data_IF_419016293131
#
_entry.id   IF_419016293131
#
_cell.length_a   1.000
_cell.length_b   1.000
_cell.length_c   1.000
_cell.angle_alpha   90.00
_cell.angle_beta   90.00
_cell.angle_gamma   90.00
#
_symmetry.space_group_name_H-M   'P 1'
#
loop_
_entity.id
_entity.type
_entity.pdbx_description
1 polymer ?
#
# COMPACT_ATOMS: atom_id res chain seq x y z
N UNK A 1 10.33 11.53 -6.43
CA UNK A 1 9.43 10.38 -6.13
C UNK A 1 8.50 11.39 -5.69
N UNK A 2 7.36 10.70 -5.40
CA UNK A 2 5.95 11.32 -4.41
C UNK A 2 5.96 10.58 -3.47
N UNK A 3 5.65 11.16 -2.09
CA UNK A 3 5.05 10.90 -0.97
C UNK A 3 3.72 11.21 -0.84
N UNK A 4 3.28 9.57 -0.82
CA UNK A 4 1.98 9.66 -0.55
C UNK A 4 1.07 8.89 1.06
N UNK A 5 -0.14 9.57 1.63
CA UNK A 5 -0.50 9.05 2.65
C UNK A 5 -1.90 9.00 2.40
N UNK A 6 -2.38 8.27 3.10
CA UNK A 6 -4.01 7.26 3.50
C UNK A 6 -3.98 6.51 2.38
N UNK A 7 -3.10 5.68 2.28
CA UNK A 7 -2.99 3.98 1.79
C UNK A 7 -3.24 3.12 2.24
N UNK A 8 -3.89 3.26 3.64
CA UNK A 8 -4.26 2.32 4.26
C UNK A 8 -5.23 1.00 3.85
N UNK A 9 -5.46 1.26 3.21
CA UNK A 9 -7.05 0.29 2.58
C UNK A 9 -6.38 -0.10 1.19
N UNK A 10 -5.18 0.43 0.37
CA UNK A 10 -4.75 0.04 -0.31
C UNK A 10 -3.73 -1.00 -0.80
N UNK A 11 -3.76 -2.07 -2.15
CA UNK A 11 -2.65 -2.63 -1.92
C UNK A 11 -2.02 -2.35 -3.11
N UNK A 12 -0.44 -2.69 -2.85
CA UNK A 12 0.80 -2.04 -3.93
C UNK A 12 0.30 -2.10 -5.37
N UNK A 13 -0.72 -3.42 -6.07
CA UNK A 13 -1.54 -3.37 -7.45
C UNK A 13 -2.30 -1.63 -7.25
N UNK A 14 -2.82 -1.75 -6.49
CA UNK A 14 -3.96 -0.74 -6.47
C UNK A 14 -3.55 0.77 -6.30
N UNK A 15 -1.54 1.15 -5.93
CA UNK A 15 -1.51 2.24 -5.88
C UNK A 15 -0.91 2.53 -7.21
N UNK A 16 -0.25 1.65 -7.78
CA UNK A 16 0.14 1.36 -9.20
C UNK A 16 -0.40 1.79 -10.27
N UNK A 17 -1.58 1.27 -9.69
CA UNK A 17 -3.17 1.48 -10.58
C UNK A 17 -3.22 2.97 -11.18
N UNK A 18 -3.47 3.55 -9.94
CA UNK A 18 -3.57 5.14 -9.36
C UNK A 18 -2.98 5.70 -10.55
N UNK A 19 -1.78 5.34 -10.29
CA UNK A 19 -0.35 6.14 -11.24
C UNK A 19 0.27 6.10 -12.33
N UNK A 20 -0.47 4.90 -13.20
CA UNK A 20 -0.16 4.02 -13.99
C UNK A 20 -0.11 4.36 -14.89
N UNK A 21 -0.63 5.99 -15.07
CA UNK A 21 -1.04 7.15 -16.73
C UNK A 21 0.28 7.46 -16.60
N UNK A 22 1.14 7.86 -15.48
CA UNK A 22 2.58 8.42 -15.29
C UNK A 22 3.76 7.76 -15.70
N UNK A 23 3.60 6.67 -15.46
CA UNK A 23 4.50 5.04 -15.39
C UNK A 23 5.13 5.11 -14.40
N UNK A 24 4.61 4.98 -13.40
CA UNK A 24 5.17 4.77 -12.23
C UNK A 24 6.31 3.65 -12.04
N UNK A 25 7.69 3.85 -11.30
CA UNK A 25 8.77 2.69 -11.59
C UNK A 25 8.58 1.57 -10.14
N UNK A 26 7.92 2.18 -9.52
CA UNK A 26 7.63 1.34 -8.28
C UNK A 26 7.08 2.10 -6.73
N UNK A 27 6.54 0.98 -6.03
CA UNK A 27 5.59 1.69 -4.63
C UNK A 27 6.89 1.43 -3.41
N UNK A 28 7.41 2.17 -2.62
CA UNK A 28 8.22 1.66 -1.61
C UNK A 28 7.26 2.18 -0.17
N UNK A 29 7.05 1.23 0.17
CA UNK A 29 6.46 1.23 1.22
C UNK A 29 7.48 1.48 2.71
N UNK A 30 6.82 3.11 3.06
CA UNK A 30 7.41 3.29 4.66
C UNK A 30 6.65 2.65 5.84
N UNK A 31 5.27 2.74 5.91
CA UNK A 31 4.60 2.06 6.75
C UNK A 31 2.99 1.76 6.55
N UNK A 32 1.95 1.55 7.09
CA UNK A 32 0.63 0.68 6.78
C UNK A 32 -0.26 2.11 6.12
N UNK A 33 0.05 3.13 6.02
CA UNK A 33 -0.92 4.54 5.81
C UNK A 33 0.11 5.06 5.25
N UNK A 34 1.60 4.61 4.47
CA UNK A 34 2.12 5.73 4.01
C UNK A 34 3.03 5.12 2.91
N UNK A 35 3.27 5.63 1.63
CA UNK A 35 4.23 5.27 0.62
C UNK A 35 4.82 6.45 -0.16
N UNK A 36 6.34 5.79 -0.71
CA UNK A 36 6.62 6.51 -1.92
C UNK A 36 6.55 5.61 -2.77
N UNK A 37 5.94 6.88 -4.20
CA UNK A 37 5.72 6.41 -5.71
C UNK A 37 7.31 6.58 -6.56
N UNK A 38 8.29 6.85 -6.83
CA UNK A 38 9.24 6.17 -7.73
C UNK A 38 8.73 6.43 -9.33
N UNK A 39 9.13 7.62 -9.78
CA UNK A 39 9.00 8.09 -11.61
C UNK A 39 10.01 8.17 -12.09
N UNK A 40 10.28 7.93 -13.25
CA UNK A 40 11.44 8.16 -14.20
C UNK A 40 11.92 9.53 -13.85
N UNK A 41 11.36 10.59 -14.11
CA UNK A 41 11.74 11.89 -13.58
C UNK A 41 10.93 12.98 -13.24
N UNK A 42 11.69 13.31 -12.18
CA UNK A 42 10.21 15.05 -11.55
C UNK A 42 9.59 15.78 -12.48
N UNK A 43 9.61 15.55 -13.23
CA UNK A 43 8.87 16.20 -14.23
C UNK A 43 7.14 15.32 -14.41
N UNK A 44 7.59 14.07 -14.39
CA UNK A 44 6.20 12.86 -14.32
C UNK A 44 5.72 13.67 -12.69
N UNK A 45 6.40 13.33 -11.60
CA UNK A 45 5.82 13.68 -10.30
C UNK A 45 5.10 14.93 -10.53
N UNK A 46 5.75 15.89 -11.04
CA UNK A 46 5.13 17.39 -11.12
C UNK A 46 3.38 17.31 -11.88
N UNK A 47 3.87 16.28 -12.98
CA UNK A 47 2.68 16.16 -13.52
C UNK A 47 1.43 15.38 -12.96
N UNK A 48 1.47 14.45 -11.85
CA UNK A 48 0.65 13.90 -10.82
C UNK A 48 0.20 14.97 -10.23
N UNK A 49 0.51 15.73 -9.64
CA UNK A 49 0.39 16.47 -8.16
C UNK A 49 -0.71 16.98 -9.54
N UNK A 50 -0.25 17.96 -10.45
CA UNK A 50 -0.83 19.13 -11.05
C UNK A 50 -2.14 18.42 -11.85
N UNK A 51 -2.35 17.17 -11.83
CA UNK A 51 -3.55 16.12 -12.39
C UNK A 51 -4.45 15.66 -11.33
N UNK A 52 -3.74 15.93 -10.39
CA UNK A 52 -4.55 14.77 -9.37
C UNK A 52 -4.62 15.56 -7.66
N UNK A 53 -4.19 16.94 -8.11
CA UNK A 53 -4.83 17.63 -6.74
C UNK A 53 -6.09 18.05 -7.01
N UNK A 54 -7.00 18.30 -6.08
CA UNK A 54 -7.82 19.02 -5.84
C UNK A 54 -7.53 20.63 -6.04
N UNK A 55 -8.48 21.16 -6.32
CA UNK A 55 -8.24 22.94 -6.45
C UNK A 55 -8.20 23.18 -4.82
N UNK A 56 -6.88 23.92 -4.96
CA UNK A 56 -6.57 24.41 -3.16
C UNK A 56 -7.39 25.59 -3.17
N UNK A 57 -7.79 25.76 -2.41
CA UNK A 57 -8.60 27.28 -2.11
C UNK A 57 -7.26 28.38 -2.20
N UNK A 58 -7.17 29.69 -2.61
CA UNK A 58 -6.36 30.69 -2.82
C UNK A 58 -5.31 31.03 -1.86
N UNK A 59 -5.43 30.18 -0.91
CA UNK A 59 -4.31 30.74 0.64
C UNK A 59 -3.14 29.70 0.49
N UNK A 60 -2.47 29.15 -0.14
CA UNK A 60 -1.32 28.34 -0.22
C UNK A 60 -0.91 28.07 -1.26
N UNK A 61 0.23 28.65 -1.97
CA UNK A 61 1.29 28.76 -2.89
C UNK A 61 1.76 27.06 -2.98
N UNK A 62 2.18 26.45 -4.04
CA UNK A 62 2.70 25.22 -4.16
C UNK A 62 4.15 25.93 -3.44
N UNK A 63 4.57 25.46 -2.01
CA UNK A 63 5.67 25.08 -1.64
C UNK A 63 5.73 23.87 -1.30
N UNK A 64 7.22 23.36 -1.68
CA UNK A 64 7.25 21.30 -1.86
C UNK A 64 7.20 21.05 -0.58
N UNK A 65 7.38 21.58 0.67
CA UNK A 65 6.35 20.89 1.90
C UNK A 65 4.88 20.93 2.28
N UNK A 66 4.25 21.52 1.31
CA UNK A 66 2.60 21.30 1.38
C UNK A 66 2.10 20.20 0.77
N UNK A 67 1.27 19.83 1.71
CA UNK A 67 0.42 18.27 1.49
C UNK A 67 -0.39 18.89 0.67
N UNK A 68 -1.03 18.36 -0.50
CA UNK A 68 -1.81 18.29 -1.16
C UNK A 68 -2.85 17.17 -1.48
N UNK A 69 -4.13 17.95 -1.18
CA UNK A 69 -5.40 16.28 -0.88
C UNK A 69 -5.72 16.33 -2.24
N UNK A 70 -5.62 15.15 -2.86
CA UNK A 70 -6.05 14.81 -4.06
C UNK A 70 -7.23 15.09 -4.70
N UNK A 71 -8.63 15.27 -5.70
CA UNK A 71 -9.50 14.55 -6.12
C UNK A 71 -9.19 13.07 -5.96
N UNK A 72 -11.03 13.33 -5.51
CA UNK A 72 -11.62 11.81 -5.62
C UNK A 72 -11.48 10.39 -5.77
N UNK A 73 -10.45 9.92 -5.80
CA UNK A 73 -9.73 8.59 -6.39
C UNK A 73 -10.77 7.46 -6.64
N UNK A 74 -10.61 6.36 -7.62
CA UNK A 74 -11.48 5.41 -7.52
C UNK A 74 -10.94 4.61 -7.90
N UNK A 75 -10.47 3.19 -6.77
CA UNK A 75 -9.60 2.17 -7.21
C UNK A 75 -10.82 0.58 -7.46
N UNK A 76 -10.25 -0.29 -8.14
CA UNK A 76 -11.37 -1.34 -8.37
C UNK A 76 -11.85 -1.87 -9.39
N UNK A 77 -11.69 -3.18 -9.71
CA UNK A 77 -12.15 -3.73 -11.05
C UNK A 77 -13.87 -2.96 -11.69
N UNK A 78 -14.01 -2.36 -12.54
CA UNK A 78 -15.37 -2.30 -13.31
C UNK A 78 -15.92 -3.49 -14.09
N UNK A 79 -16.76 -4.51 -13.64
CA UNK A 79 -16.57 -5.27 -14.63
C UNK A 79 -17.20 -5.42 -15.54
N UNK A 80 -16.53 -5.11 -16.45
CA UNK A 80 -16.87 -5.33 -18.14
C UNK A 80 -16.96 -6.04 -18.53
N UNK A 81 -18.08 -7.07 -18.28
CA UNK A 81 -17.69 -8.70 -18.44
C UNK A 81 -19.73 -8.99 -18.20
N UNK A 82 -20.56 -9.31 -19.52
CA UNK A 82 -21.26 -10.58 -19.18
C UNK A 82 -21.13 -11.61 -18.60
N UNK A 83 -20.47 -12.17 -17.64
CA UNK A 83 -20.21 -13.51 -17.00
C UNK A 83 -20.61 -13.16 -15.44
N UNK A 84 -21.50 -14.07 -15.01
CA UNK A 84 -21.82 -14.29 -14.03
C UNK A 84 -21.15 -14.43 -12.95
N UNK A 85 -20.89 -13.96 -12.39
CA UNK A 85 -19.70 -13.70 -10.56
C UNK A 85 -20.20 -14.96 -10.56
N UNK A 86 -19.05 -15.92 -10.03
CA UNK A 86 -18.90 -17.08 -9.43
C UNK A 86 -19.13 -16.89 -7.64
N UNK A 87 -20.39 -17.13 -7.08
CA UNK A 87 -20.61 -16.86 -5.64
C UNK A 87 -18.88 -16.40 -4.93
N UNK A 88 -18.36 -15.64 -4.66
CA UNK A 88 -17.06 -15.46 -4.09
C UNK A 88 -16.25 -13.51 -4.47
N UNK A 89 -16.79 -12.96 -4.04
CA UNK A 89 -16.04 -11.37 -3.84
C UNK A 89 -15.68 -10.28 -4.89
N UNK A 90 -17.00 -10.52 -5.57
CA UNK A 90 -17.00 -8.72 -6.05
C UNK A 90 -16.20 -7.61 -5.36
N UNK A 91 -15.11 -7.64 -5.84
CA UNK A 91 -14.02 -6.20 -4.95
C UNK A 91 -15.11 -4.83 -5.64
N UNK A 92 -15.39 -4.74 -4.49
CA UNK A 92 -16.20 -3.03 -4.46
C UNK A 92 -15.25 -2.07 -5.05
N UNK A 93 -15.64 -1.35 -6.10
CA UNK A 93 -15.22 0.12 -6.30
C UNK A 93 -15.36 0.95 -4.96
N UNK A 94 -13.84 1.18 -4.51
CA UNK A 94 -13.86 2.19 -3.50
C UNK A 94 -13.49 3.73 -3.87
N UNK A 95 -14.05 4.60 -3.40
CA UNK A 95 -13.81 6.36 -3.76
C UNK A 95 -13.14 6.98 -2.16
N UNK A 96 -11.74 6.77 -2.35
CA UNK A 96 -10.56 7.80 -1.28
C UNK A 96 -10.23 9.15 -1.70
N UNK A 97 -9.62 9.95 -0.78
CA UNK A 97 -8.95 10.66 -1.20
C UNK A 97 -7.35 11.06 -0.75
N UNK A 98 -6.07 10.78 -1.52
CA UNK A 98 -4.50 10.66 -1.08
C UNK A 98 -4.22 11.89 -0.68
N UNK A 99 -3.10 11.89 0.32
CA UNK A 99 -2.52 13.61 0.87
C UNK A 99 -1.31 13.11 -0.16
N UNK A 100 -1.07 13.89 -1.05
CA UNK A 100 0.66 13.84 -1.66
C UNK A 100 1.44 14.86 -1.75
N UNK A 101 2.46 14.53 -1.58
CA UNK A 101 3.62 16.01 -1.78
C UNK A 101 4.81 15.49 -2.28
N UNK A 102 5.83 16.04 -2.55
CA UNK A 102 7.03 15.97 -2.74
C UNK A 102 7.57 15.17 -1.86
N UNK A 103 8.38 13.78 -2.19
CA UNK A 103 9.47 12.75 -1.52
C UNK A 103 10.08 13.70 -1.28
N UNK A 104 11.06 13.56 -0.05
CA UNK A 104 11.82 14.69 0.34
C UNK A 104 12.98 13.47 1.52
N UNK A 105 14.26 13.69 1.60
CA UNK A 105 15.22 13.01 2.14
C UNK A 105 14.64 12.53 3.73
N UNK A 106 13.64 12.93 4.29
CA UNK A 106 13.38 12.87 5.69
C UNK A 106 12.34 11.17 5.15
N UNK A 107 12.40 10.67 3.72
CA UNK A 107 10.83 10.08 3.50
C UNK A 107 11.41 8.71 3.27
N UNK A 108 12.70 8.63 3.60
CA UNK A 108 13.22 7.06 3.09
C UNK A 108 13.00 6.17 4.57
N UNK A 109 12.74 5.21 3.78
CA UNK A 109 12.70 4.20 4.50
C UNK A 109 13.48 3.73 5.15
N UNK A 110 13.42 3.75 6.70
CA UNK A 110 14.20 3.00 7.45
C UNK A 110 14.77 1.97 7.55
N UNK A 111 16.01 1.26 7.27
CA UNK A 111 16.69 0.15 7.01
C UNK A 111 16.70 -0.73 8.52
N UNK A 112 16.08 -0.69 9.59
CA UNK A 112 16.07 -0.50 10.27
C UNK A 112 14.64 -1.21 10.88
N UNK A 113 13.78 -1.08 10.19
CA UNK A 113 12.39 -1.42 10.10
C UNK A 113 11.80 -2.32 9.03
N UNK A 114 12.51 -3.10 8.50
CA UNK A 114 12.16 -4.54 8.07
C UNK A 114 11.20 -5.18 8.99
N UNK A 115 9.91 -5.24 8.97
CA UNK A 115 8.69 -5.36 9.79
C UNK A 115 9.13 -7.08 9.19
N UNK A 116 9.96 -7.87 8.58
CA UNK A 116 9.90 -8.70 8.22
C UNK A 116 11.28 -9.95 8.33
N UNK A 117 12.11 -9.16 9.72
CA UNK A 117 13.71 -9.72 9.90
C UNK A 117 13.46 -9.98 10.90
N UNK A 118 12.78 -9.57 12.32
CA UNK A 118 13.14 -10.22 13.85
C UNK A 118 11.97 -9.32 14.52
N UNK A 119 10.22 -9.68 13.64
CA UNK A 119 8.90 -10.09 14.91
C UNK A 119 9.49 -11.47 15.85
N UNK A 120 10.03 -11.10 17.04
CA UNK A 120 9.88 -12.02 18.42
C UNK A 120 8.52 -12.48 18.05
N UNK A 121 7.16 -11.98 17.93
CA UNK A 121 6.19 -12.63 18.20
C UNK A 121 5.97 -14.04 17.32
N UNK A 122 6.45 -13.63 15.54
CA UNK A 122 6.30 -14.63 14.68
C UNK A 122 7.20 -15.48 15.28
N UNK A 123 8.32 -15.69 15.50
CA UNK A 123 9.53 -16.68 15.91
C UNK A 123 8.60 -17.53 17.24
N UNK A 124 8.38 -16.57 18.17
CA UNK A 124 7.39 -17.59 19.14
C UNK A 124 6.01 -18.14 18.95
N UNK A 125 5.00 -17.64 17.80
CA UNK A 125 4.18 -18.35 17.43
C UNK A 125 4.41 -19.72 16.73
N UNK A 126 5.69 -19.48 16.06
CA UNK A 126 5.89 -20.49 15.21
C UNK A 126 6.65 -21.67 16.23
N UNK A 127 7.26 -21.32 16.90
CA UNK A 127 7.96 -22.56 18.05
C UNK A 127 6.89 -23.07 18.68
N UNK A 128 5.95 -22.42 19.12
CA UNK A 128 4.68 -23.15 19.77
C UNK A 128 3.91 -23.84 19.02
N UNK A 129 3.83 -23.83 17.86
CA UNK A 129 2.71 -24.42 16.41
C UNK A 129 3.57 -25.66 16.13
N UNK A 130 5.03 -26.02 16.40
CA UNK A 130 5.97 -26.46 16.25
C UNK A 130 5.96 -27.55 17.42
N UNK A 131 5.54 -27.31 18.84
CA UNK A 131 5.59 -27.83 19.87
C UNK A 131 4.53 -28.31 19.90
N UNK A 132 3.48 -27.84 20.01
CA UNK A 132 2.34 -28.21 19.60
C UNK A 132 1.52 -29.83 18.66
N UNK A 133 2.49 -29.13 17.46
CA UNK A 133 2.16 -30.34 16.26
C UNK A 133 3.03 -31.61 16.98
N UNK A 134 3.99 -31.59 17.20
CA UNK A 134 5.18 -32.56 17.69
C UNK A 134 4.72 -33.29 19.05
N UNK A 135 3.38 -32.69 19.87
CA UNK A 135 2.92 -33.30 21.01
C UNK A 135 1.81 -34.36 20.04
N UNK A 136 0.76 -33.24 19.63
CA UNK A 136 0.12 -34.03 18.33
C UNK A 136 0.35 -35.40 18.32
N UNK A 137 1.37 -35.35 16.81
CA UNK A 137 1.84 -36.64 16.71
C UNK A 137 2.83 -37.42 17.82
N UNK A 138 2.98 -37.51 19.18
CA UNK A 138 3.07 -38.12 20.00
C UNK A 138 2.36 -38.88 20.57
N UNK A 139 1.07 -37.43 20.69
CA UNK A 139 -0.26 -38.62 20.99
C UNK A 139 -1.06 -39.09 20.28
N UNK A 140 -0.27 -39.17 19.03
CA UNK A 140 -1.03 -40.03 17.80
C UNK A 140 -0.21 -41.34 17.86
N UNK A 141 0.98 -41.44 17.82
CA UNK A 141 2.12 -42.46 18.03
C UNK A 141 1.45 -43.48 19.18
N UNK A 142 1.51 -42.86 20.46
CA UNK A 142 0.81 -44.03 21.71
C UNK A 142 -0.67 -44.42 21.38
N UNK A 143 -1.22 -43.68 20.60
CA UNK A 143 -2.73 -44.88 19.95
C UNK A 143 -2.63 -45.65 19.10
N UNK A 144 -1.70 -45.60 18.69
CA UNK A 144 -1.52 -46.65 17.28
C UNK A 144 -0.34 -47.80 17.86
N UNK A 145 -0.04 -47.85 18.67
CA UNK A 145 0.71 -49.11 19.58
C UNK A 145 -0.23 -49.27 20.92
#
# INVERSE_FOLDING_TARGET
ALHCYGVDFLSNKEVLEIFTSFEPQGVEWLDDSSCNVAFKDEAAAQRVIKQLAAPVPPEGGPSSEHWTVSKPLTVGQQQQGKQKPKAGKARSLRTFQLEIRFATEADRKDPGHSGHTDSIYYDHVKEQQAIQKQQEEARRMKKRQ
#
